data_IF_598318256535
#
_entry.id   IF_598318256535
#
_cell.length_a   1.000
_cell.length_b   1.000
_cell.length_c   1.000
_cell.angle_alpha   90.00
_cell.angle_beta   90.00
_cell.angle_gamma   90.00
#
_symmetry.space_group_name_H-M   'P 1'
#
loop_
_entity.id
_entity.type
_entity.pdbx_description
1 polymer ?
#
# COMPACT_ATOMS: atom_id res chain seq x y z
N UNK A 1 -20.61 3.06 -7.79
CA UNK A 1 -21.04 1.35 -7.98
C UNK A 1 -20.40 0.59 -6.93
N UNK A 2 -20.45 -0.60 -6.29
CA UNK A 2 -19.31 -1.24 -5.88
C UNK A 2 -19.31 -2.03 -6.52
N UNK A 3 -17.44 -1.78 -6.61
CA UNK A 3 -16.54 -2.79 -7.44
C UNK A 3 -16.69 -3.76 -7.45
N UNK A 4 -16.84 -4.52 -8.40
CA UNK A 4 -17.08 -6.47 -8.78
C UNK A 4 -15.87 -7.05 -8.31
N UNK A 5 -15.96 -7.52 -7.54
CA UNK A 5 -15.16 -8.98 -6.92
C UNK A 5 -14.53 -9.48 -7.55
N UNK A 6 -15.44 -9.65 -9.23
CA UNK A 6 -14.39 -10.49 -10.28
C UNK A 6 -13.09 -9.31 -10.92
N UNK A 7 -12.82 -8.16 -10.76
CA UNK A 7 -11.56 -7.70 -10.91
C UNK A 7 -10.66 -7.64 -9.68
N UNK A 8 -10.42 -8.51 -8.96
CA UNK A 8 -9.88 -8.25 -7.39
C UNK A 8 -8.60 -8.48 -8.24
N UNK A 9 -8.08 -9.84 -8.78
CA UNK A 9 -6.67 -10.26 -9.50
C UNK A 9 -6.04 -9.29 -10.07
N UNK A 10 -7.07 -8.53 -11.09
CA UNK A 10 -6.12 -7.27 -12.11
C UNK A 10 -5.90 -6.24 -10.91
N UNK A 11 -6.65 -5.86 -9.60
CA UNK A 11 -6.73 -4.97 -8.59
C UNK A 11 -5.34 -5.09 -8.27
N UNK A 12 -5.19 -6.56 -7.47
CA UNK A 12 -3.77 -7.30 -6.83
C UNK A 12 -2.68 -7.25 -7.87
N UNK A 13 -2.66 -7.27 -8.82
CA UNK A 13 -1.68 -6.81 -10.03
C UNK A 13 -1.41 -5.24 -10.47
N UNK A 14 -2.05 -4.93 -10.50
CA UNK A 14 -2.15 -3.24 -10.96
C UNK A 14 -1.42 -2.73 -9.51
N UNK A 15 -1.93 -3.08 -7.74
CA UNK A 15 -1.23 -2.78 -6.93
C UNK A 15 -0.22 -2.98 -6.84
N UNK A 16 0.57 -4.15 -6.60
CA UNK A 16 2.19 -4.90 -6.41
C UNK A 16 2.77 -3.87 -7.94
N UNK A 17 2.39 -3.94 -9.19
CA UNK A 17 2.77 -2.90 -10.52
C UNK A 17 3.27 -1.75 -10.32
N UNK A 18 2.15 -0.95 -9.41
CA UNK A 18 2.07 0.11 -9.38
C UNK A 18 3.27 0.58 -8.08
N UNK A 19 3.22 -0.33 -6.87
CA UNK A 19 4.38 -0.49 -5.82
C UNK A 19 5.81 0.02 -6.96
N UNK A 20 6.09 -1.09 -7.79
CA UNK A 20 7.45 -1.15 -8.63
C UNK A 20 7.63 -0.06 -9.66
N UNK A 21 6.49 0.33 -10.02
CA UNK A 21 6.46 1.87 -10.85
C UNK A 21 6.64 3.03 -10.14
N UNK A 22 6.34 2.82 -8.60
CA UNK A 22 6.64 4.50 -8.00
C UNK A 22 7.87 4.57 -7.08
N UNK A 23 8.34 2.66 -7.20
CA UNK A 23 9.90 2.82 -6.61
C UNK A 23 10.45 3.53 -8.08
N UNK A 24 10.24 3.21 -8.99
CA UNK A 24 11.13 3.11 -10.54
C UNK A 24 11.08 4.97 -10.40
N UNK A 25 10.03 5.55 -10.44
CA UNK A 25 9.62 6.67 -10.73
C UNK A 25 10.35 7.81 -9.36
N UNK A 26 10.74 7.00 -8.32
CA UNK A 26 11.09 8.04 -7.46
C UNK A 26 12.68 7.79 -7.47
N UNK A 27 12.89 6.94 -8.11
CA UNK A 27 14.48 6.47 -8.67
C UNK A 27 15.39 6.21 -7.44
N UNK A 28 14.93 5.69 -6.70
CA UNK A 28 15.38 5.03 -4.97
C UNK A 28 14.16 4.23 -4.57
N UNK A 29 15.53 3.13 -3.41
CA UNK A 29 14.34 1.94 -3.35
C UNK A 29 13.54 2.76 -1.93
N UNK A 30 12.39 1.94 -2.19
CA UNK A 30 11.05 2.80 -1.88
C UNK A 30 10.83 1.51 -0.29
N UNK A 31 11.10 0.08 -0.80
CA UNK A 31 10.61 -1.18 -0.04
C UNK A 31 9.80 -1.90 -0.25
N UNK A 32 9.32 -1.77 -1.93
CA UNK A 32 8.33 -2.48 -2.51
C UNK A 32 9.36 -4.22 -3.02
N UNK A 33 10.44 -4.50 -2.54
CA UNK A 33 10.79 -5.54 -2.03
C UNK A 33 10.39 -6.50 -1.26
N UNK A 34 10.13 -6.01 -0.38
CA UNK A 34 9.89 -6.48 1.19
C UNK A 34 8.38 -6.55 0.74
N UNK A 35 7.67 -5.80 0.17
CA UNK A 35 6.19 -5.80 0.24
C UNK A 35 5.72 -6.84 -0.53
N UNK A 36 6.67 -7.23 -1.52
CA UNK A 36 6.65 -8.58 -2.41
C UNK A 36 6.89 -9.89 -1.38
N UNK A 37 7.68 -9.36 -1.00
CA UNK A 37 8.25 -10.84 -0.34
C UNK A 37 7.11 -10.99 0.94
N UNK A 38 6.42 -9.96 1.42
CA UNK A 38 5.24 -10.11 2.99
C UNK A 38 4.18 -10.91 1.81
N UNK A 39 3.59 -10.20 0.74
CA UNK A 39 2.91 -10.91 0.03
C UNK A 39 2.77 -11.95 -0.62
N UNK A 40 3.90 -12.03 -0.92
CA UNK A 40 4.41 -13.85 -1.21
C UNK A 40 4.41 -14.90 0.00
N UNK A 41 5.20 -14.36 1.01
CA UNK A 41 4.97 -15.21 1.96
C UNK A 41 3.43 -15.68 2.68
N UNK A 42 2.63 -14.35 2.99
CA UNK A 42 0.94 -14.80 3.19
C UNK A 42 0.37 -15.83 1.97
N UNK A 43 0.49 -15.32 0.80
CA UNK A 43 0.13 -16.61 0.05
C UNK A 43 0.22 -18.12 -0.18
N UNK A 44 1.96 -17.92 0.35
CA UNK A 44 2.22 -19.02 0.84
C UNK A 44 1.98 -20.27 1.40
N UNK A 45 1.95 -19.48 2.69
CA UNK A 45 1.46 -19.80 4.26
C UNK A 45 0.25 -19.82 4.55
N UNK A 46 -0.46 -19.20 3.97
CA UNK A 46 -2.33 -18.99 4.06
C UNK A 46 -1.89 -18.17 5.46
N UNK A 47 -1.53 -17.12 5.60
CA UNK A 47 -1.22 -16.11 6.75
C UNK A 47 -0.54 -15.88 7.37
N UNK A 48 -0.35 -14.71 8.49
CA UNK A 48 1.17 -14.37 8.57
C UNK A 48 1.88 -15.14 9.09
N UNK A 49 3.53 -15.75 8.95
CA UNK A 49 4.22 -16.81 9.87
C UNK A 49 5.35 -15.68 10.25
N UNK A 50 5.84 -15.61 11.16
CA UNK A 50 6.58 -14.99 11.87
C UNK A 50 8.06 -15.62 11.21
N UNK A 51 8.03 -16.91 11.16
CA UNK A 51 9.65 -17.77 11.29
C UNK A 51 9.98 -17.27 9.18
N UNK A 52 8.80 -17.29 8.77
CA UNK A 52 8.75 -17.54 7.81
C UNK A 52 9.22 -16.00 7.33
N UNK A 53 9.05 -14.61 8.22
CA UNK A 53 9.17 -13.17 7.84
C UNK A 53 10.51 -13.53 8.22
N UNK A 54 11.15 -13.70 9.10
CA UNK A 54 11.96 -13.76 9.44
C UNK A 54 13.36 -14.33 8.70
N UNK A 55 13.16 -15.61 7.89
CA UNK A 55 13.56 -16.40 6.99
C UNK A 55 13.60 -15.94 5.84
N UNK A 56 12.76 -14.64 5.64
CA UNK A 56 13.56 -13.74 4.63
C UNK A 56 13.74 -12.34 4.74
N UNK A 57 13.93 -12.13 5.89
CA UNK A 57 14.73 -10.88 6.66
C UNK A 57 13.85 -9.50 6.39
N UNK A 58 12.71 -10.11 6.94
CA UNK A 58 11.78 -9.16 7.05
C UNK A 58 11.03 -8.75 8.31
N UNK A 59 11.99 -9.33 9.20
CA UNK A 59 12.25 -8.83 10.87
C UNK A 59 13.28 -7.38 10.94
N UNK A 60 13.57 -7.25 9.54
CA UNK A 60 14.47 -5.72 9.45
C UNK A 60 13.70 -4.52 8.62
N UNK A 61 13.54 -3.37 9.19
CA UNK A 61 12.44 -2.64 8.26
C UNK A 61 13.54 -2.13 6.87
N UNK A 62 12.94 -1.48 5.91
CA UNK A 62 13.44 -1.26 4.14
C UNK A 62 14.08 -0.06 4.61
N UNK A 63 14.88 0.57 3.48
CA UNK A 63 16.06 1.35 3.80
C UNK A 63 15.64 2.82 3.72
N UNK A 64 14.15 2.81 4.07
CA UNK A 64 12.88 4.12 3.83
C UNK A 64 12.85 4.01 5.01
N UNK A 65 13.25 3.41 6.25
CA UNK A 65 12.95 3.13 7.57
C UNK A 65 11.43 2.99 7.41
N UNK A 66 10.92 3.80 8.57
CA UNK A 66 8.94 4.00 8.97
C UNK A 66 8.35 3.71 8.49
N UNK A 67 8.64 4.58 7.26
CA UNK A 67 7.62 4.86 5.92
C UNK A 67 7.70 3.89 4.88
N UNK A 68 8.46 2.64 4.69
CA UNK A 68 8.93 1.95 4.12
C UNK A 68 7.69 0.63 4.49
N UNK A 69 7.93 0.70 5.70
CA UNK A 69 6.74 -0.48 6.99
C UNK A 69 5.51 -0.30 6.31
N UNK A 70 4.92 1.73 6.65
CA UNK A 70 3.75 1.63 6.02
C UNK A 70 3.28 0.94 4.40
N UNK A 71 3.84 1.18 3.50
CA UNK A 71 3.88 0.28 2.24
C UNK A 71 3.85 -1.01 2.70
N UNK A 72 4.92 -1.86 3.04
CA UNK A 72 4.74 -2.77 3.05
C UNK A 72 3.74 -3.81 3.60
N UNK A 73 3.14 -3.23 4.54
CA UNK A 73 1.85 -3.53 5.48
C UNK A 73 0.83 -3.14 4.51
N UNK A 74 0.45 -2.70 3.31
CA UNK A 74 -0.47 -3.09 2.61
C UNK A 74 -0.54 -4.27 2.02
N UNK A 75 0.67 -5.12 1.85
CA UNK A 75 0.41 -6.48 1.43
C UNK A 75 -0.81 -7.28 2.36
N UNK A 76 -0.81 -7.30 3.71
CA UNK A 76 -1.84 -7.56 4.30
C UNK A 76 -3.23 -7.07 4.40
N UNK A 77 -3.53 -5.96 3.65
CA UNK A 77 -5.35 -5.32 3.43
C UNK A 77 -5.20 -6.14 1.85
N UNK A 78 -4.24 -5.96 0.68
CA UNK A 78 -4.48 -7.09 -0.54
C UNK A 78 -4.63 -7.88 -0.48
N UNK A 79 -4.55 -8.97 0.56
CA UNK A 79 -4.13 -10.41 1.15
C UNK A 79 -5.79 -10.67 1.92
N UNK A 80 -6.36 -9.93 2.29
CA UNK A 80 -7.58 -10.33 2.37
C UNK A 80 -8.42 -8.79 3.08
N UNK A 81 -9.37 -8.57 1.70
CA UNK A 81 -9.52 -7.19 1.57
C UNK A 81 -11.05 -7.15 2.09
N UNK A 82 -11.63 -8.33 2.57
CA UNK A 82 -12.64 -8.91 3.58
C UNK A 82 -12.48 -9.43 4.73
N UNK A 83 -11.39 -9.57 5.14
CA UNK A 83 -11.61 -9.48 6.57
C UNK A 83 -10.33 -8.47 7.54
N UNK A 84 -11.59 -7.66 7.47
CA UNK A 84 -10.68 -6.42 8.88
C UNK A 84 -10.04 -6.93 9.76
N UNK A 85 -10.34 -7.57 10.72
CA UNK A 85 -9.88 -7.99 11.87
C UNK A 85 -8.64 -9.01 11.66
N UNK A 86 -8.61 -9.83 10.47
CA UNK A 86 -7.17 -10.26 10.19
C UNK A 86 -6.14 -9.57 9.54
N UNK A 87 -6.49 -8.82 8.24
CA UNK A 87 -5.72 -7.61 8.20
C UNK A 87 -4.95 -6.76 9.02
N UNK A 88 -5.92 -5.76 9.70
CA UNK A 88 -5.51 -5.22 11.00
C UNK A 88 -4.38 -6.12 11.56
N UNK A 89 -4.98 -7.11 12.26
CA UNK A 89 -3.56 -7.53 13.16
C UNK A 89 -2.44 -8.36 12.41
N UNK A 90 -2.28 -8.65 11.19
CA UNK A 90 -1.64 -8.97 10.34
C UNK A 90 -0.48 -7.81 10.20
N UNK A 91 -1.04 -6.79 10.07
CA UNK A 91 -0.23 -5.49 9.65
C UNK A 91 0.68 -4.65 10.57
N UNK A 92 -0.15 -4.65 12.13
CA UNK A 92 0.08 -4.44 13.07
C UNK A 92 1.51 -5.16 13.07
N UNK A 93 1.33 -6.74 13.68
CA UNK A 93 2.45 -7.88 13.70
C UNK A 93 3.35 -7.39 12.83
N UNK A 94 3.40 -7.38 11.46
CA UNK A 94 4.11 -7.48 10.54
C UNK A 94 5.25 -6.36 10.80
N UNK A 95 4.52 -5.34 11.44
CA UNK A 95 5.42 -3.78 11.24
C UNK A 95 5.81 -4.29 12.36
N UNK A 96 5.38 -4.27 14.11
CA UNK A 96 6.24 -4.62 15.27
C UNK A 96 7.42 -5.44 14.93
N UNK A 97 7.38 -6.75 13.87
CA UNK A 97 8.14 -7.98 14.12
C UNK A 97 9.79 -6.94 13.55
N UNK A 98 9.40 -5.92 12.09
CA UNK A 98 10.59 -5.30 11.93
C UNK A 98 11.02 -3.91 12.95
N UNK A 99 10.70 -4.05 14.27
CA UNK A 99 10.79 -2.64 15.14
C UNK A 99 10.56 -1.58 14.79
N UNK A 100 9.32 -1.67 14.01
CA UNK A 100 8.16 -0.27 14.26
C UNK A 100 7.99 0.08 15.42
N UNK A 101 7.57 1.12 15.95
CA UNK A 101 6.90 1.71 17.11
C UNK A 101 5.40 1.71 16.74
N UNK A 102 4.32 2.14 18.13
CA UNK A 102 2.82 1.58 17.83
C UNK A 102 2.32 2.45 16.70
N UNK A 103 2.99 4.05 16.99
CA UNK A 103 2.69 4.97 15.46
C UNK A 103 2.61 4.16 14.51
N UNK A 104 3.66 3.95 14.04
CA UNK A 104 3.82 3.45 12.33
C UNK A 104 3.22 2.24 12.49
N UNK A 105 2.94 1.31 13.39
CA UNK A 105 2.28 0.37 13.19
C UNK A 105 0.86 0.49 13.07
N UNK A 106 0.62 1.58 13.62
CA UNK A 106 -1.31 2.02 13.65
C UNK A 106 -1.26 2.50 12.17
N UNK A 107 0.06 3.47 11.77
CA UNK A 107 -0.48 4.10 10.84
C UNK A 107 -0.56 3.21 9.06
N UNK A 108 0.76 2.01 9.67
CA UNK A 108 0.67 0.73 8.40
C UNK A 108 -1.04 0.02 8.59
N UNK A 109 -1.52 -0.35 9.34
CA UNK A 109 -2.71 -0.60 9.75
C UNK A 109 -3.76 0.23 9.06
N UNK A 110 -3.79 1.35 9.00
CA UNK A 110 -4.28 2.42 8.41
C UNK A 110 -4.46 2.31 6.32
N UNK A 111 -3.42 2.41 6.34
CA UNK A 111 -2.89 2.05 4.99
C UNK A 111 -3.24 0.10 4.75
N UNK A 112 -2.98 -0.57 5.30
CA UNK A 112 -3.88 -1.88 4.70
C UNK A 112 -5.43 -2.02 4.52
N UNK A 113 -5.87 -1.29 5.73
CA UNK A 113 -7.74 -0.85 5.71
C UNK A 113 -7.76 -0.22 4.54
N UNK A 114 -7.18 0.93 3.84
CA UNK A 114 -6.93 1.78 2.97
C UNK A 114 -6.96 1.15 1.98
N UNK A 115 -6.02 0.26 1.24
CA UNK A 115 -6.09 -0.74 0.43
C UNK A 115 -6.96 -1.33 0.02
N UNK A 116 -7.36 -1.96 1.06
CA UNK A 116 -8.28 -3.03 1.24
C UNK A 116 -9.90 -2.75 1.31
N UNK A 117 -10.17 -1.41 1.34
CA UNK A 117 -11.35 -0.50 1.11
C UNK A 117 -11.06 -0.16 -0.67
N UNK A 118 -10.10 0.27 -1.12
CA UNK A 118 -10.34 0.65 -2.19
C UNK A 118 -10.35 -0.25 -3.11
N UNK A 119 -10.05 -1.99 -2.98
CA UNK A 119 -10.25 -2.43 -3.79
C UNK A 119 -12.10 -2.69 -4.17
N UNK A 120 -13.10 -2.23 -3.18
CA UNK A 120 -14.22 -1.87 -2.99
C UNK A 120 -15.04 -1.14 -3.53
N UNK A 121 -14.54 0.12 -3.26
CA UNK A 121 -15.10 1.57 -2.78
C UNK A 121 -14.27 2.82 -3.46
N UNK A 122 -14.83 3.94 -3.99
CA UNK A 122 -14.26 5.19 -4.29
C UNK A 122 -13.62 5.57 -3.11
N UNK A 123 -12.76 6.82 -3.04
CA UNK A 123 -11.64 6.96 -2.00
C UNK A 123 -12.39 7.82 -1.38
N UNK A 124 -13.50 8.25 -1.41
CA UNK A 124 -14.04 9.35 -0.44
C UNK A 124 -14.60 8.26 0.71
N UNK A 125 -15.40 7.25 0.25
CA UNK A 125 -15.96 5.91 0.83
C UNK A 125 -15.32 5.64 1.55
N UNK A 126 -13.79 5.31 1.13
CA UNK A 126 -12.77 4.43 1.45
C UNK A 126 -12.24 5.16 3.02
N UNK A 127 -12.14 6.76 2.51
CA UNK A 127 -12.04 7.41 3.56
C UNK A 127 -12.99 8.23 5.04
N UNK A 128 -13.79 8.00 4.71
CA UNK A 128 -15.26 7.77 5.73
C UNK A 128 -14.81 6.62 6.68
N UNK A 129 -14.58 5.21 6.20
CA UNK A 129 -14.69 3.95 6.84
C UNK A 129 -13.89 3.83 7.35
N UNK A 130 -12.19 4.11 6.98
CA UNK A 130 -10.92 4.23 7.48
C UNK A 130 -10.99 5.05 8.91
N UNK A 131 -11.40 6.21 8.54
CA UNK A 131 -11.57 7.14 9.79
C UNK A 131 -12.55 6.65 10.97
N UNK A 132 -13.20 6.29 10.73
CA UNK A 132 -14.26 5.30 11.56
C UNK A 132 -14.07 3.97 12.31
N UNK A 133 -13.18 3.23 11.60
CA UNK A 133 -12.19 2.11 11.88
C UNK A 133 -11.49 2.66 12.99
N UNK A 134 -10.40 3.57 13.04
CA UNK A 134 -9.85 4.40 14.05
C UNK A 134 -9.86 5.05 14.84
N UNK A 135 -11.50 5.45 15.30
CA UNK A 135 -12.12 6.68 15.90
C UNK A 135 -11.65 6.18 17.36
N UNK A 136 -11.03 5.15 18.08
CA UNK A 136 -10.73 4.70 19.16
C UNK A 136 -9.26 4.38 19.52
N UNK A 137 -8.42 3.97 18.38
CA UNK A 137 -7.34 3.56 18.59
C UNK A 137 -6.29 4.15 17.54
N UNK A 138 -6.23 5.31 17.05
CA UNK A 138 -5.52 5.91 16.65
C UNK A 138 -5.60 7.34 16.96
N UNK A 139 -4.47 7.95 17.05
CA UNK A 139 -3.56 9.31 17.58
C UNK A 139 -4.60 10.48 16.63
N UNK A 140 -4.97 11.31 17.39
CA UNK A 140 -5.74 12.52 16.82
C UNK A 140 -4.86 13.27 15.80
N UNK A 141 -3.45 12.98 16.04
CA UNK A 141 -2.86 13.36 14.85
C UNK A 141 -2.60 12.68 13.47
N UNK A 142 -2.81 11.24 13.72
CA UNK A 142 -3.29 10.64 12.25
C UNK A 142 -4.17 11.04 11.96
N UNK A 143 -5.24 11.17 12.49
CA UNK A 143 -6.88 11.52 11.87
C UNK A 143 -6.51 12.76 11.00
N UNK A 144 -6.25 13.71 11.54
CA UNK A 144 -6.04 14.84 10.98
C UNK A 144 -5.02 14.86 9.47
N UNK A 145 -4.46 13.67 9.65
CA UNK A 145 -3.43 13.24 8.06
C UNK A 145 -3.99 12.35 7.04
N UNK A 146 -5.30 11.85 8.01
CA UNK A 146 -6.06 11.19 6.60
C UNK A 146 -7.45 11.72 5.63
N UNK A 147 -7.07 12.99 5.26
CA UNK A 147 -7.36 13.68 4.17
C UNK A 147 -5.98 14.28 2.93
N UNK A 148 -6.54 14.65 2.05
CA UNK A 148 -5.91 15.25 1.01
C UNK A 148 -5.15 16.76 1.59
N UNK A 149 -3.84 16.78 1.42
CA UNK A 149 -3.26 17.88 1.61
C UNK A 149 -3.57 19.01 0.68
N UNK A 150 -3.80 20.74 1.21
CA UNK A 150 -3.62 21.54 0.04
C UNK A 150 -1.82 21.22 -0.15
N UNK A 151 -2.11 21.79 -1.62
CA UNK A 151 -0.10 22.26 -2.43
C UNK A 151 0.34 23.32 -1.90
N UNK A 152 -0.17 24.35 -1.40
CA UNK A 152 0.36 25.38 -0.86
C UNK A 152 0.96 25.53 0.14
N UNK A 153 0.68 24.08 1.37
CA UNK A 153 1.07 24.23 2.94
C UNK A 153 1.54 22.82 2.51
N UNK A 154 1.86 22.16 1.63
CA UNK A 154 2.77 21.10 1.75
C UNK A 154 4.37 20.58 2.04
N UNK A 155 4.81 20.35 2.58
CA UNK A 155 6.22 19.79 3.53
C UNK A 155 5.91 18.55 3.39
N UNK A 156 6.21 17.46 2.39
CA UNK A 156 6.09 16.33 2.51
C UNK A 156 8.02 15.77 2.26
N UNK A 157 8.02 14.27 2.58
CA UNK A 157 8.76 14.11 4.15
C UNK A 157 10.20 13.23 3.95
N UNK A 158 10.78 13.30 5.11
CA UNK A 158 12.05 12.47 5.42
C UNK A 158 11.82 11.53 6.28
N UNK A 159 10.72 10.17 6.03
CA UNK A 159 10.50 9.14 6.38
C UNK A 159 9.64 9.54 7.65
N UNK A 160 9.07 9.72 7.80
CA UNK A 160 7.36 9.93 8.72
C UNK A 160 6.40 9.09 7.84
N UNK A 161 6.08 8.11 8.69
CA UNK A 161 4.51 7.27 8.14
C UNK A 161 2.99 7.63 8.04
N UNK A 162 3.35 9.21 8.52
CA UNK A 162 1.50 9.38 8.76
C UNK A 162 1.85 10.67 7.28
N UNK A 163 2.53 11.53 7.09
CA UNK A 163 3.29 12.46 6.22
C UNK A 163 3.17 11.66 4.73
N UNK A 164 3.80 10.06 4.69
CA UNK A 164 3.79 8.96 4.06
C UNK A 164 2.39 8.57 3.18
N UNK A 165 1.27 8.10 4.30
CA UNK A 165 0.40 8.35 3.82
C UNK A 165 -0.72 9.28 3.24
N UNK A 166 -0.15 10.23 3.81
CA UNK A 166 -0.70 11.45 3.60
C UNK A 166 -0.28 12.12 1.81
N UNK A 167 0.91 11.80 1.60
CA UNK A 167 1.07 12.25 0.00
C UNK A 167 0.65 11.35 -0.61
N UNK A 168 0.49 9.94 -0.50
CA UNK A 168 0.08 9.48 -1.34
C UNK A 168 -1.97 9.47 -1.41
N UNK A 169 -2.74 9.31 -0.42
CA UNK A 169 -3.66 10.09 -0.26
C UNK A 169 -4.10 10.99 -1.00
N UNK A 170 -3.33 12.36 -1.14
CA UNK A 170 -3.42 13.09 -1.96
C UNK A 170 -3.28 13.29 -3.40
N UNK A 171 -1.71 12.60 -3.91
CA UNK A 171 -1.82 11.87 -5.19
C UNK A 171 -2.85 11.23 -5.80
N UNK A 172 -3.81 10.29 -4.68
CA UNK A 172 -4.84 9.15 -5.30
C UNK A 172 -6.04 10.45 -5.52
N UNK A 173 -6.48 11.50 -4.53
CA UNK A 173 -7.33 12.32 -4.76
C UNK A 173 -7.05 13.67 -6.59
N UNK A 174 -5.69 13.71 -6.76
CA UNK A 174 -5.54 14.59 -7.96
C UNK A 174 -5.48 13.91 -8.85
N UNK A 175 -5.22 12.80 -8.92
CA UNK A 175 -5.28 11.85 -10.13
C UNK A 175 -6.21 10.80 -10.35
N UNK A 176 -6.47 10.69 -11.85
CA UNK A 176 -7.64 9.61 -11.90
C UNK A 176 -6.95 7.81 -12.25
N UNK A 177 -5.70 8.15 -13.08
CA UNK A 177 -5.18 6.60 -13.21
C UNK A 177 -3.98 6.29 -12.58
N UNK A 178 -3.40 5.18 -12.53
CA UNK A 178 -2.47 4.80 -11.92
C UNK A 178 -1.16 5.59 -12.19
N UNK A 179 -1.11 5.68 -13.62
CA UNK A 179 0.19 6.75 -13.95
C UNK A 179 0.46 7.95 -13.37
N UNK A 180 -0.84 8.59 -13.52
CA UNK A 180 -0.70 9.74 -13.36
C UNK A 180 -0.46 9.84 -11.58
N UNK A 181 -1.28 9.31 -10.93
CA UNK A 181 -1.13 9.03 -9.70
C UNK A 181 0.48 8.97 -9.20
N UNK A 182 0.92 7.97 -9.91
CA UNK A 182 2.61 7.54 -9.41
C UNK A 182 2.90 9.02 -10.32
N UNK A 183 2.99 9.76 -11.22
CA UNK A 183 3.93 10.89 -11.30
C UNK A 183 3.15 12.01 -10.65
N UNK A 184 2.24 12.46 -9.96
CA UNK A 184 1.61 13.63 -8.96
C UNK A 184 2.07 13.28 -7.86
N UNK A 185 2.66 11.72 -7.50
CA UNK A 185 2.93 11.84 -6.22
C UNK A 185 4.53 12.23 -6.16
N UNK A 186 5.59 11.57 -7.54
CA UNK A 186 6.47 12.00 -7.52
C UNK A 186 7.01 13.72 -7.97
N UNK A 187 5.79 13.92 -8.48
CA UNK A 187 6.00 15.87 -8.22
C UNK A 187 6.50 16.24 -6.90
N UNK A 188 6.47 15.86 -5.82
CA UNK A 188 6.01 16.78 -4.92
C UNK A 188 7.65 16.82 -4.24
N UNK A 189 8.72 16.17 -4.41
CA UNK A 189 10.11 15.99 -4.55
C UNK A 189 10.51 15.01 -2.72
N UNK A 190 11.69 15.23 -2.62
CA UNK A 190 12.16 15.12 -1.59
C UNK A 190 12.66 13.23 -1.36
N UNK A 191 12.18 13.19 -0.09
CA UNK A 191 12.57 11.99 0.15
C UNK A 191 11.28 10.92 0.54
N UNK A 192 10.60 11.10 -0.78
CA UNK A 192 9.15 10.40 -1.12
C UNK A 192 8.73 9.09 -1.55
N UNK A 193 10.22 8.60 -1.69
CA UNK A 193 10.34 7.15 -2.73
C UNK A 193 8.96 6.23 -2.04
N UNK A 194 9.08 5.94 -0.43
CA UNK A 194 7.62 5.38 -0.17
C UNK A 194 6.42 5.49 -0.13
N UNK A 195 6.15 7.33 -0.39
CA UNK A 195 4.76 7.65 -0.62
C UNK A 195 4.86 7.17 -2.12
N UNK A 196 5.26 7.39 -2.93
CA UNK A 196 5.11 7.31 -4.49
C UNK A 196 5.30 5.74 -4.69
N UNK A 197 5.85 5.18 -4.09
CA UNK A 197 5.75 3.94 -4.04
C UNK A 197 4.19 3.43 -3.30
N UNK A 198 3.34 3.46 -2.41
CA UNK A 198 2.31 3.91 -1.71
C UNK A 198 1.84 4.38 -2.77
N UNK A 199 1.78 5.45 -2.97
CA UNK A 199 0.38 6.02 -4.04
C UNK A 199 0.13 5.15 -5.31
N UNK A 200 1.27 4.69 -5.68
CA UNK A 200 0.90 3.39 -6.77
C UNK A 200 0.33 2.11 -6.35
N UNK A 201 0.39 1.78 -5.36
CA UNK A 201 -0.58 0.71 -4.41
C UNK A 201 -2.14 0.74 -4.46
N UNK A 202 -2.06 2.07 -3.53
CA UNK A 202 -3.72 2.35 -3.84
C UNK A 202 -4.24 2.73 -5.21
N UNK A 203 -3.46 3.13 -6.31
CA UNK A 203 -4.14 3.82 -7.41
C UNK A 203 -4.46 2.53 -8.18
N UNK A 204 -3.52 1.33 -8.08
CA UNK A 204 -3.70 0.00 -8.71
C UNK A 204 -4.76 -1.03 -8.15
N UNK A 205 -5.42 -0.72 -6.72
CA UNK A 205 -6.40 -1.26 -5.91
C UNK A 205 -7.63 -0.24 -6.40
N UNK A 206 -7.39 0.65 -6.42
CA UNK A 206 -8.84 1.26 -6.76
C UNK A 206 -9.05 1.15 -8.17
N UNK A 207 -8.46 0.88 -9.30
CA UNK A 207 -8.17 1.81 -10.82
C UNK A 207 -8.27 0.22 -11.11
N UNK A 208 -7.38 -0.68 -10.88
CA UNK A 208 -6.70 -1.93 -11.74
C UNK A 208 -6.09 -1.28 -12.82
N UNK A 209 -5.81 -1.69 -14.14
CA UNK A 209 -5.00 -1.41 -15.26
C UNK A 209 -5.74 -0.01 -15.87
N UNK A 210 -7.05 1.01 -15.65
CA UNK A 210 -7.98 1.82 -16.18
C UNK A 210 -6.59 2.67 -16.48
N UNK A 211 -6.93 3.56 -17.51
CA UNK A 211 -5.25 4.48 -17.75
C UNK A 211 -3.96 3.85 -18.24
N UNK A 212 -3.33 2.55 -17.85
CA UNK A 212 -2.56 2.26 -17.99
C UNK A 212 -2.73 1.35 -19.79
N UNK A 213 -1.11 1.50 -20.23
CA UNK A 213 -1.22 1.43 -21.81
C UNK A 213 0.07 -0.27 -21.20
N UNK A 214 0.39 -0.72 -23.06
CA UNK A 214 1.49 -1.68 -22.52
C UNK A 214 2.60 -1.51 -22.31
N UNK A 215 2.79 0.16 -23.04
CA UNK A 215 4.23 0.46 -22.97
C UNK A 215 4.55 1.07 -21.49
N UNK A 216 3.75 1.91 -20.62
CA UNK A 216 4.11 1.63 -19.35
C UNK A 216 4.03 0.52 -18.33
N UNK A 217 3.51 -0.53 -18.65
CA UNK A 217 3.31 -1.91 -18.20
C UNK A 217 4.36 -2.58 -18.29
N UNK A 218 5.02 -2.22 -19.71
CA UNK A 218 6.72 -3.04 -19.79
C UNK A 218 8.07 -2.63 -19.46
N UNK A 219 7.87 -0.88 -19.04
CA UNK A 219 8.31 -0.03 -18.65
C UNK A 219 8.90 -0.54 -16.78
N UNK A 220 7.31 -0.67 -16.53
CA UNK A 220 7.52 -1.35 -15.15
C UNK A 220 8.70 -2.45 -14.54
N UNK A 221 9.58 -2.10 -13.40
CA UNK A 221 10.59 -3.09 -13.24
C UNK A 221 10.12 -4.32 -12.86
N UNK A 222 10.71 -5.68 -12.39
CA UNK A 222 10.58 -6.79 -11.96
C UNK A 222 8.80 -6.90 -12.11
N UNK A 223 8.38 -6.48 -13.47
CA UNK A 223 7.08 -6.79 -13.62
C UNK A 223 6.62 -8.52 -13.60
N UNK A 224 7.42 -9.51 -13.97
CA UNK A 224 7.24 -10.84 -13.93
C UNK A 224 6.69 -11.25 -12.70
N UNK A 225 7.60 -10.84 -11.62
CA UNK A 225 7.54 -11.23 -10.07
C UNK A 225 6.15 -10.48 -9.38
N UNK A 226 5.87 -9.01 -9.97
CA UNK A 226 4.94 -8.87 -9.25
C UNK A 226 3.68 -9.42 -9.56
N UNK A 227 3.51 -9.51 -11.05
CA UNK A 227 2.26 -10.52 -11.63
C UNK A 227 2.04 -11.69 -10.67
N UNK A 228 3.30 -12.46 -10.90
CA UNK A 228 3.59 -13.74 -10.35
C UNK A 228 2.92 -13.98 -8.75
N UNK A 229 2.93 -12.96 -7.76
CA UNK A 229 3.10 -13.12 -6.44
C UNK A 229 1.70 -12.52 -6.37
N UNK A 230 0.90 -11.62 -7.35
CA UNK A 230 -0.64 -11.16 -7.53
C UNK A 230 -1.28 -12.31 -7.61
N UNK A 231 -0.81 -13.19 -8.52
CA UNK A 231 -1.33 -14.16 -9.08
C UNK A 231 -1.64 -15.29 -7.88
N UNK A 232 -0.70 -15.47 -7.08
CA UNK A 232 -0.44 -16.44 -5.36
C UNK A 232 -1.32 -15.93 -4.64
N UNK A 233 -1.10 -14.43 -4.57
CA UNK A 233 -2.50 -13.48 -3.49
C UNK A 233 -3.99 -14.01 -4.00
N UNK A 234 -4.22 -13.94 -4.97
CA UNK A 234 -5.64 -13.92 -6.15
C UNK A 234 -6.07 -15.81 -5.35
N UNK A 235 -5.28 -16.69 -5.97
CA UNK A 235 -5.88 -18.00 -5.58
C UNK A 235 -5.49 -18.17 -3.97
N UNK A 236 -5.13 -17.97 -3.12
CA UNK A 236 -5.42 -17.87 -2.03
C UNK A 236 -6.41 -17.30 -1.55
N UNK A 237 -6.91 -16.29 -1.70
CA UNK A 237 -8.23 -15.49 -1.35
C UNK A 237 -9.11 -15.77 -2.02
N UNK A 238 -9.30 -17.10 -2.70
CA UNK A 238 -10.81 -17.44 -3.20
C UNK A 238 -11.53 -18.13 -1.93
N UNK A 239 -12.62 -18.19 -1.44
CA UNK A 239 -13.39 -18.80 -0.39
C UNK A 239 -13.39 -20.61 -1.50
N UNK A 240 -13.04 -21.31 -0.42
CA UNK A 240 -13.52 -22.80 -0.92
C UNK A 240 -14.70 -23.08 -0.57
#
# INVERSE_FOLDING_TARGET
>A
MPAAIDLLPDRLSAALLGAAAGEAAAGTAAGTRQLLDLADSIASRGGLDEADLVARGLDTPPATGAAGLVLRATACGLASPLDRPRLRRDAHRSVRLAGGDEGTAITAVAAAVLVADLCRFDLDLALVRLRQTLLEEAPLALHARLQPLDPATAPLCSGDPGATLQVAITALDRAATLPETVEEAAGYGGDVAAAVALAGVLAGARTAFEGCDEEWLAAVPARARAVEVAARLAAASRPL
#
